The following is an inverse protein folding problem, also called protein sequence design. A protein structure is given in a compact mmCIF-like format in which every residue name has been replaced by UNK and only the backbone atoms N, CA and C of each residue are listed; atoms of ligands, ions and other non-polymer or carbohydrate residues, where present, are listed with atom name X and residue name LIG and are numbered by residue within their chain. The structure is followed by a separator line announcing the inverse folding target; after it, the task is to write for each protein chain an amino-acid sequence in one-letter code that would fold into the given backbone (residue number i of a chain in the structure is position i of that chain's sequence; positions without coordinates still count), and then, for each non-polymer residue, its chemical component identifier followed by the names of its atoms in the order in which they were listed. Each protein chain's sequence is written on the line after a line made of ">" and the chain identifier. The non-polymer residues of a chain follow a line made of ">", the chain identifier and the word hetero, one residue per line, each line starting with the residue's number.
data_IF_268816827948
#
_entry.id   IF_268816827948
#
_cell.length_a   1.000
_cell.length_b   1.000
_cell.length_c   1.000
_cell.angle_alpha   90.00
_cell.angle_beta   90.00
_cell.angle_gamma   90.00
#
_symmetry.space_group_name_H-M   'P 1'
#
loop_
_entity.id
_entity.type
_entity.pdbx_description
1 polymer ?
#
# COMPACT_ATOMS: atom_id res chain seq x y z
N UNK A 1 1.21 4.36 -22.48
CA UNK A 1 1.07 4.75 -20.79
C UNK A 1 2.03 5.38 -21.01
N UNK A 2 2.09 6.61 -20.69
CA UNK A 2 3.15 7.72 -20.60
C UNK A 2 4.56 7.31 -19.08
N UNK A 3 5.67 6.73 -20.07
CA UNK A 3 6.45 6.25 -18.55
C UNK A 3 7.30 7.68 -17.62
N UNK A 4 7.28 8.84 -18.21
CA UNK A 4 7.43 10.00 -17.24
C UNK A 4 6.73 10.14 -15.74
N UNK A 5 5.35 9.74 -16.30
CA UNK A 5 4.14 9.66 -15.21
C UNK A 5 4.02 9.42 -14.46
N UNK A 6 4.64 7.93 -14.72
CA UNK A 6 4.60 6.28 -13.90
C UNK A 6 5.53 7.12 -12.95
N UNK A 7 7.24 7.76 -13.69
CA UNK A 7 8.44 7.60 -12.71
C UNK A 7 7.88 8.64 -11.86
N UNK A 8 7.22 9.78 -12.03
CA UNK A 8 6.97 10.72 -11.08
C UNK A 8 6.58 10.50 -9.94
N UNK A 9 5.68 9.51 -10.02
CA UNK A 9 4.34 8.57 -8.88
C UNK A 9 4.97 7.59 -7.96
N UNK A 10 5.86 6.85 -8.95
CA UNK A 10 6.54 5.34 -8.42
C UNK A 10 7.54 5.55 -8.02
N UNK A 11 8.79 6.48 -8.59
CA UNK A 11 9.96 6.84 -9.10
C UNK A 11 10.73 5.49 -9.70
N UNK A 12 12.11 5.82 -9.76
CA UNK A 12 12.65 5.18 -11.04
C UNK A 12 13.41 3.81 -10.47
N UNK A 13 13.03 3.41 -9.41
CA UNK A 13 13.31 1.31 -9.27
C UNK A 13 12.15 1.34 -8.50
N UNK A 14 12.13 -0.18 -9.42
CA UNK A 14 10.82 -1.25 -8.41
C UNK A 14 11.91 -1.90 -7.71
N UNK A 15 11.52 -2.11 -7.03
CA UNK A 15 12.33 -3.58 -5.68
C UNK A 15 12.27 -4.43 -6.59
N UNK A 16 13.59 -5.29 -6.35
CA UNK A 16 13.82 -6.37 -7.21
C UNK A 16 12.63 -7.45 -6.73
N UNK A 17 12.25 -7.97 -5.47
CA UNK A 17 11.13 -8.68 -5.10
C UNK A 17 10.01 -7.90 -4.50
N UNK A 18 8.38 -8.90 -4.81
CA UNK A 18 7.28 -8.47 -4.34
C UNK A 18 6.99 -8.37 -3.54
N UNK A 19 5.64 -7.95 -2.64
CA UNK A 19 5.94 -7.95 -0.87
C UNK A 19 5.38 -9.14 -0.77
N UNK A 20 4.85 -10.23 -1.27
CA UNK A 20 4.68 -11.61 -1.00
C UNK A 20 6.17 -12.21 -0.61
N UNK A 21 6.75 -11.97 -1.23
CA UNK A 21 8.82 -12.64 -1.18
C UNK A 21 9.44 -11.87 -0.45
N UNK A 22 8.48 -10.85 0.50
CA UNK A 22 9.60 -10.59 1.73
C UNK A 22 9.20 -10.62 3.13
N UNK A 23 10.19 -10.66 3.97
CA UNK A 23 9.69 -11.27 5.19
C UNK A 23 8.85 -9.94 5.79
N UNK A 24 7.23 -10.29 6.46
CA UNK A 24 6.44 -9.25 6.93
C UNK A 24 6.74 -8.24 7.88
N UNK A 25 8.11 -8.56 8.50
CA UNK A 25 8.57 -7.38 9.59
C UNK A 25 9.41 -6.80 9.17
N UNK A 26 9.92 -6.12 7.71
CA UNK A 26 10.95 -5.54 7.52
C UNK A 26 10.96 -4.16 7.10
N UNK A 27 9.26 -3.40 7.20
CA UNK A 27 8.82 -2.65 6.61
C UNK A 27 7.02 -2.21 6.92
N UNK A 28 6.71 -3.14 7.41
CA UNK A 28 4.81 -2.89 7.58
C UNK A 28 4.70 -2.75 9.07
N UNK A 29 4.80 -1.12 9.04
CA UNK A 29 4.33 -0.16 10.51
C UNK A 29 2.60 -0.14 10.40
N UNK A 30 1.81 -1.39 9.34
CA UNK A 30 0.95 -1.58 8.93
C UNK A 30 -0.43 -2.19 9.90
N UNK A 31 0.22 -2.59 11.01
CA UNK A 31 -0.27 -3.35 11.72
C UNK A 31 -1.54 -2.51 12.84
N UNK A 32 -1.18 -1.36 13.09
CA UNK A 32 -2.21 -0.55 14.01
C UNK A 32 -2.78 0.59 12.88
N UNK A 33 -1.93 1.40 11.69
CA UNK A 33 -2.39 2.59 11.10
C UNK A 33 -3.49 1.75 10.31
N UNK A 34 -3.15 0.75 9.19
CA UNK A 34 -4.06 -0.29 8.51
C UNK A 34 -5.34 -0.36 8.79
N UNK A 35 -4.80 -1.01 9.92
CA UNK A 35 -6.46 -1.57 10.60
C UNK A 35 -7.09 -0.65 11.48
N UNK A 36 -6.77 0.51 11.52
CA UNK A 36 -7.85 2.19 11.77
C UNK A 36 -8.16 2.49 10.57
N UNK A 37 -7.64 2.43 9.48
CA UNK A 37 -7.72 3.15 8.63
C UNK A 37 -9.28 2.06 7.88
N UNK A 38 -9.25 0.67 8.06
CA UNK A 38 -10.55 0.02 7.14
C UNK A 38 -10.86 -0.01 7.78
N UNK A 39 -11.22 0.21 9.34
CA UNK A 39 -12.44 0.41 9.90
C UNK A 39 -13.48 1.36 9.41
N UNK A 40 -13.00 2.63 9.31
CA UNK A 40 -13.28 3.40 8.49
C UNK A 40 -13.53 3.45 7.09
N UNK A 41 -14.03 2.60 6.49
CA UNK A 41 -14.15 2.43 4.86
C UNK A 41 -15.40 1.73 5.25
N UNK A 42 -15.96 1.38 6.34
CA UNK A 42 -17.51 0.58 6.71
C UNK A 42 -18.40 1.56 6.18
N UNK A 43 -18.76 1.25 4.71
CA UNK A 43 -20.35 2.12 4.31
C UNK A 43 -21.12 2.11 5.63
N UNK A 44 -21.78 3.44 5.23
CA UNK A 44 -23.29 3.44 6.60
C UNK A 44 -23.98 2.30 6.21
N UNK A 45 -24.65 1.77 7.60
CA UNK A 45 -25.74 1.06 7.21
C UNK A 45 -26.91 1.73 7.15
N UNK A 46 -27.68 1.69 6.21
CA UNK A 46 -29.00 2.23 6.35
C UNK A 46 -29.75 1.19 6.83
N UNK A 47 -30.17 2.06 8.21
CA UNK A 47 -31.50 1.28 8.77
C UNK A 47 -32.51 1.16 7.56
#
# INVERSE_FOLDING_TARGET
>A
MDRARLERIFGDVFPDTTADEREPGAGSSSGAAGDEWLRRQRPPHHG
#
